data_IF_844732248462
#
_entry.id   IF_844732248462
#
_cell.length_a   1.000
_cell.length_b   1.000
_cell.length_c   1.000
_cell.angle_alpha   90.00
_cell.angle_beta   90.00
_cell.angle_gamma   90.00
#
_symmetry.space_group_name_H-M   'P 1'
#
loop_
_entity.id
_entity.type
_entity.pdbx_description
1 polymer ?
#
# COMPACT_ATOMS: atom_id res chain seq x y z
N UNK A 1 -1.36 12.92 -2.03
CA UNK A 1 -2.07 11.39 -1.97
C UNK A 1 -0.24 10.36 -2.34
N UNK A 2 -0.57 9.56 -1.52
CA UNK A 2 0.66 8.59 -1.72
C UNK A 2 0.25 7.32 -2.31
N UNK A 3 0.97 7.13 -3.77
CA UNK A 3 0.23 5.84 -4.79
C UNK A 3 1.85 5.57 -4.83
N UNK A 4 1.65 4.18 -5.23
CA UNK A 4 3.10 3.60 -6.09
C UNK A 4 2.19 3.12 -7.70
N UNK A 5 3.30 3.58 -9.08
CA UNK A 5 2.91 3.28 -10.11
C UNK A 5 3.65 1.93 -10.26
N UNK A 6 2.61 1.32 -11.05
CA UNK A 6 3.88 0.41 -11.88
C UNK A 6 5.01 1.15 -12.88
N UNK A 7 5.72 1.88 -12.48
CA UNK A 7 6.82 2.25 -13.17
C UNK A 7 7.81 1.02 -13.40
N UNK A 8 7.97 0.54 -14.14
CA UNK A 8 8.52 -0.43 -14.52
C UNK A 8 9.89 -0.30 -14.62
N UNK A 9 10.11 -0.86 -13.55
CA UNK A 9 11.42 -1.48 -13.10
C UNK A 9 12.22 -2.71 -12.57
N UNK A 10 11.32 -3.36 -12.97
CA UNK A 10 11.49 -5.36 -12.99
C UNK A 10 12.17 -5.44 -14.16
N UNK A 11 12.88 -6.32 -14.56
CA UNK A 11 13.69 -6.73 -15.69
C UNK A 11 12.51 -7.94 -16.59
N UNK A 12 11.88 -8.30 -15.77
CA UNK A 12 10.70 -9.17 -16.42
C UNK A 12 9.24 -8.69 -16.41
N UNK A 13 8.81 -7.61 -15.91
CA UNK A 13 7.79 -7.19 -16.10
C UNK A 13 7.75 -6.48 -17.34
N UNK A 14 8.65 -5.87 -17.64
CA UNK A 14 8.87 -4.28 -18.51
C UNK A 14 8.80 -5.29 -20.23
N UNK A 15 9.47 -6.28 -20.60
CA UNK A 15 9.13 -6.98 -21.77
C UNK A 15 7.73 -7.71 -21.83
N UNK A 16 7.22 -8.21 -21.43
CA UNK A 16 5.51 -8.70 -21.20
C UNK A 16 4.63 -7.56 -21.53
N UNK A 17 4.67 -6.49 -20.88
CA UNK A 17 3.69 -5.78 -21.22
C UNK A 17 3.79 -4.55 -22.18
N UNK A 18 5.45 -4.73 -22.46
CA UNK A 18 5.90 -4.20 -24.47
C UNK A 18 4.69 -4.71 -24.91
N UNK A 19 5.20 -5.68 -25.37
CA UNK A 19 4.10 -7.09 -25.81
C UNK A 19 2.67 -6.92 -25.90
N UNK A 20 2.02 -6.79 -25.01
CA UNK A 20 0.63 -6.34 -24.45
C UNK A 20 0.48 -5.17 -25.27
N UNK A 21 1.43 -3.65 -24.77
CA UNK A 21 0.40 -2.63 -24.95
C UNK A 21 0.36 -2.83 -27.00
N UNK A 22 1.84 -3.63 -27.39
CA UNK A 22 1.73 -3.68 -29.46
C UNK A 22 0.75 -4.70 -29.89
N UNK A 23 0.37 -5.55 -28.76
CA UNK A 23 -0.68 -6.54 -29.17
C UNK A 23 -2.07 -6.16 -28.91
N UNK A 24 -2.56 -5.94 -28.01
CA UNK A 24 -4.03 -4.93 -27.87
C UNK A 24 -4.29 -4.18 -27.95
N UNK A 25 -4.94 -3.81 -28.57
CA UNK A 25 -5.98 -2.66 -29.33
C UNK A 25 -6.62 -1.58 -27.80
N UNK A 26 -6.77 -2.41 -26.59
CA UNK A 26 -6.78 -1.42 -25.26
C UNK A 26 -6.35 -2.41 -24.25
N UNK A 27 -5.24 -1.56 -23.84
CA UNK A 27 -4.71 -2.64 -22.87
C UNK A 27 -5.56 -2.19 -21.00
N UNK A 28 -6.37 -1.27 -21.08
CA UNK A 28 -7.03 -1.20 -20.13
C UNK A 28 -7.87 -1.73 -19.40
N UNK A 29 -8.12 -2.86 -19.93
CA UNK A 29 -8.46 -4.25 -19.08
C UNK A 29 -7.72 -4.94 -18.09
N UNK A 30 -6.33 -5.17 -18.79
CA UNK A 30 -5.16 -5.35 -17.68
C UNK A 30 -4.92 -4.71 -17.16
N UNK A 31 -4.58 -3.39 -17.35
CA UNK A 31 -4.68 -2.78 -15.93
C UNK A 31 -5.76 -2.52 -15.21
N UNK A 32 -7.07 -2.65 -15.31
CA UNK A 32 -7.66 -3.15 -14.33
C UNK A 32 -7.74 -4.19 -13.31
N UNK A 33 -7.18 -5.13 -13.98
CA UNK A 33 -7.23 -6.48 -13.43
C UNK A 33 -6.09 -6.20 -12.66
N UNK A 34 -4.60 -5.86 -12.69
CA UNK A 34 -3.89 -5.57 -12.22
C UNK A 34 -3.59 -4.77 -10.78
N UNK A 35 -4.61 -3.42 -11.33
CA UNK A 35 -4.68 -2.56 -10.05
C UNK A 35 -6.06 -3.49 -8.91
N UNK A 36 -6.74 -4.36 -9.47
CA UNK A 36 -7.34 -4.60 -8.18
C UNK A 36 -6.88 -5.87 -7.51
N UNK A 37 -6.18 -6.51 -8.15
CA UNK A 37 -4.79 -7.62 -7.84
C UNK A 37 -4.04 -6.61 -6.68
N UNK A 38 -3.36 -5.40 -7.48
CA UNK A 38 -2.47 -4.85 -6.28
C UNK A 38 -2.88 -4.14 -5.72
N UNK A 39 -4.49 -3.63 -5.30
CA UNK A 39 -5.33 -3.48 -3.88
C UNK A 39 -5.48 -4.70 -2.80
N UNK A 40 -5.46 -5.65 -3.47
CA UNK A 40 -5.75 -6.75 -2.61
C UNK A 40 -4.56 -7.29 -1.86
N UNK A 41 -3.31 -7.67 -2.87
CA UNK A 41 -2.00 -7.84 -1.92
C UNK A 41 -2.00 -6.88 -1.28
N UNK A 42 -1.83 -5.02 -1.57
CA UNK A 42 -1.44 -4.25 -0.70
C UNK A 42 -2.75 -4.17 0.97
N UNK A 43 -3.70 -4.84 0.67
CA UNK A 43 -4.87 -5.39 1.77
C UNK A 43 -4.16 -6.54 2.68
N UNK A 44 -3.74 -7.76 2.04
CA UNK A 44 -2.84 -8.77 2.59
C UNK A 44 -1.90 -8.42 3.47
N UNK A 45 -0.79 -7.57 3.16
CA UNK A 45 0.23 -6.53 3.73
C UNK A 45 -0.87 -5.93 5.62
N UNK A 46 -1.63 -5.63 4.94
CA UNK A 46 -1.94 -4.98 6.52
C UNK A 46 -2.89 -6.40 7.46
N UNK A 47 -3.46 -6.68 6.18
CA UNK A 47 -3.80 -8.40 7.33
C UNK A 47 -2.81 -9.23 7.86
N UNK A 48 -1.56 -8.91 7.59
CA UNK A 48 -0.13 -10.18 7.90
C UNK A 48 0.60 -9.25 8.39
N UNK A 49 0.55 -8.23 8.35
CA UNK A 49 1.34 -7.11 9.24
C UNK A 49 2.74 -6.90 8.43
N UNK A 50 3.04 -7.19 7.27
CA UNK A 50 4.03 -7.19 6.51
C UNK A 50 4.30 -6.31 4.83
N UNK A 51 5.27 -5.80 5.03
CA UNK A 51 5.71 -5.17 3.63
C UNK A 51 5.61 -6.06 2.36
N UNK A 52 5.55 -5.27 1.35
CA UNK A 52 5.36 -6.10 -0.04
C UNK A 52 6.66 -7.31 -0.24
N UNK A 53 7.40 -7.06 0.47
CA UNK A 53 8.79 -8.23 0.42
C UNK A 53 8.55 -9.14 1.42
N UNK A 54 7.58 -9.40 2.50
CA UNK A 54 7.31 -10.31 3.37
C UNK A 54 8.31 -9.77 5.01
N UNK A 55 9.05 -8.61 4.76
CA UNK A 55 9.33 -8.56 5.87
C UNK A 55 8.21 -7.72 6.91
N UNK A 56 8.03 -8.17 8.20
CA UNK A 56 7.42 -7.72 9.57
C UNK A 56 7.80 -6.48 9.61
N UNK A 57 6.42 -5.56 9.56
CA UNK A 57 6.27 -4.63 9.66
C UNK A 57 6.91 -4.11 11.81
N UNK A 58 7.60 -3.03 11.51
CA UNK A 58 7.84 -2.56 13.14
C UNK A 58 6.53 -2.15 13.77
N UNK A 59 6.79 -2.94 15.30
CA UNK A 59 5.24 -2.92 16.30
C UNK A 59 5.00 -1.31 16.61
N UNK A 60 3.77 -0.97 16.98
CA UNK A 60 3.64 0.04 17.22
C UNK A 60 4.51 0.64 18.91
N UNK A 61 4.83 1.55 19.17
CA UNK A 61 5.34 1.98 19.61
C UNK A 61 4.45 1.89 21.68
N UNK A 62 5.03 1.52 22.83
CA UNK A 62 4.58 1.70 23.93
C UNK A 62 3.89 3.13 24.27
N UNK A 63 4.53 3.81 23.51
CA UNK A 63 3.45 5.68 23.83
C UNK A 63 2.14 5.45 22.88
N UNK A 64 2.74 4.81 22.02
CA UNK A 64 0.89 4.87 20.74
C UNK A 64 0.36 3.66 21.47
N UNK A 65 0.21 2.64 21.47
CA UNK A 65 -0.28 1.85 22.70
C UNK A 65 -1.28 2.29 24.00
N UNK A 66 -0.31 2.91 24.78
CA UNK A 66 -1.01 3.58 25.80
C UNK A 66 -1.71 4.88 25.41
N UNK A 67 -1.90 5.98 24.47
CA UNK A 67 -2.42 6.82 23.81
C UNK A 67 -3.68 6.07 23.95
N UNK A 68 -3.50 4.91 23.02
CA UNK A 68 -4.58 4.32 22.61
C UNK A 68 -5.45 3.82 24.21
N UNK A 69 -4.96 2.94 25.12
CA UNK A 69 -5.26 2.79 25.94
C UNK A 69 -6.04 3.65 26.82
N UNK A 70 -5.57 5.26 26.89
CA UNK A 70 -5.93 6.65 27.48
C UNK A 70 -7.30 6.84 26.75
N UNK A 71 -7.07 6.82 25.30
CA UNK A 71 -8.68 7.51 24.44
C UNK A 71 -9.80 6.91 24.22
N UNK A 72 -9.13 4.80 24.54
CA UNK A 72 -10.39 4.19 24.19
C UNK A 72 -10.48 3.11 25.34
N UNK A 73 -9.87 3.07 26.32
CA UNK A 73 -10.42 2.76 27.36
C UNK A 73 -11.23 3.31 28.29
N UNK A 74 -11.28 4.34 28.01
CA UNK A 74 -12.49 4.94 28.77
C UNK A 74 -14.00 4.62 28.27
N UNK A 75 -13.97 4.07 26.73
CA UNK A 75 -15.17 3.34 26.21
C UNK A 75 -15.14 1.92 26.92
N UNK A 76 -15.81 1.52 27.44
CA UNK A 76 -15.92 0.35 27.78
C UNK A 76 -15.68 -0.62 27.43
N UNK A 77 -14.65 -1.85 26.99
CA UNK A 77 -14.55 -2.94 26.27
C UNK A 77 -13.94 -2.33 24.75
N UNK A 78 -13.60 -0.98 24.56
CA UNK A 78 -13.11 -0.97 22.93
C UNK A 78 -11.83 -1.60 22.77
N UNK A 79 -10.92 -2.50 21.79
CA UNK A 79 -9.91 -3.31 22.22
C UNK A 79 -9.20 -2.16 21.74
N UNK A 80 -7.63 -2.15 22.19
CA UNK A 80 -6.60 -1.82 22.22
C UNK A 80 -5.82 -2.37 20.84
N UNK A 81 -6.26 -1.18 19.17
CA UNK A 81 -4.98 -1.91 18.10
C UNK A 81 -4.24 -1.87 18.96
N UNK A 82 -3.55 -3.48 18.03
CA UNK A 82 -1.93 -3.53 18.94
C UNK A 82 -1.51 -4.15 17.35
N UNK A 83 -2.16 -4.34 16.10
CA UNK A 83 -1.10 -4.55 14.93
C UNK A 83 -0.78 -3.23 14.05
N UNK A 84 0.63 -3.61 14.01
CA UNK A 84 1.22 -2.02 12.96
C UNK A 84 -0.01 -1.78 12.20
N UNK A 85 -0.07 -0.38 11.39
CA UNK A 85 -0.99 0.50 10.56
C UNK A 85 -1.97 0.14 10.53
N UNK A 86 -2.62 -1.00 11.82
CA UNK A 86 -4.30 -0.83 12.11
C UNK A 86 -3.99 -0.20 13.59
N UNK A 87 -5.31 1.19 13.33
CA UNK A 87 -6.14 1.49 14.15
C UNK A 87 -7.85 1.43 14.29
N UNK A 88 -7.89 1.82 15.47
CA UNK A 88 -9.39 1.49 15.75
C UNK A 88 -10.36 1.14 14.41
N UNK A 89 -10.78 2.00 13.62
CA UNK A 89 -11.31 2.85 12.07
C UNK A 89 -10.72 1.67 11.36
N UNK A 90 -9.36 1.20 10.83
CA UNK A 90 -8.58 0.53 9.85
C UNK A 90 -8.87 1.37 8.47
N UNK A 91 -9.17 2.70 9.02
CA UNK A 91 -8.87 3.61 7.50
C UNK A 91 -7.79 3.27 6.54
N UNK A 92 -6.54 3.67 6.86
CA UNK A 92 -5.56 3.40 5.97
C UNK A 92 -6.06 1.99 5.64
N UNK A 93 -6.17 0.76 5.74
CA UNK A 93 -6.42 -0.45 4.84
C UNK A 93 -7.31 -0.49 3.99
N UNK A 94 -8.59 0.15 4.54
CA UNK A 94 -9.54 0.16 3.98
C UNK A 94 -10.07 1.29 2.55
N UNK A 95 -8.78 1.99 2.44
CA UNK A 95 -8.66 2.88 1.53
C UNK A 95 -7.43 3.08 0.81
N UNK A 96 -7.47 1.93 -0.09
CA UNK A 96 -6.89 1.50 -0.95
C UNK A 96 -7.49 1.77 -2.09
N UNK A 97 -7.09 2.44 -3.24
CA UNK A 97 -7.42 2.80 -4.68
C UNK A 97 -6.48 2.22 -6.03
N UNK A 98 -7.33 2.30 -6.77
CA UNK A 98 -6.32 2.49 -7.96
C UNK A 98 -7.25 3.01 -9.22
N UNK A 99 -5.83 3.33 -10.30
CA UNK A 99 -6.61 4.11 -11.31
C UNK A 99 -5.79 3.81 -12.37
N UNK A 100 -6.86 3.07 -13.32
CA UNK A 100 -6.45 2.40 -14.50
C UNK A 100 -6.65 2.93 -15.60
N UNK A 101 -5.68 3.35 -16.80
CA UNK A 101 -5.38 4.12 -17.85
C UNK A 101 -5.24 2.85 -19.36
N UNK A 102 -4.98 3.50 -20.64
CA UNK A 102 -4.64 3.02 -21.67
C UNK A 102 -3.06 2.64 -21.48
N UNK A 103 -2.27 3.48 -20.50
CA UNK A 103 -1.05 4.17 -20.40
C UNK A 103 -0.61 2.60 -18.93
N UNK A 104 -1.27 2.62 -18.03
CA UNK A 104 -0.74 2.26 -16.81
C UNK A 104 -1.92 2.14 -15.81
N UNK A 105 -1.67 1.49 -14.60
CA UNK A 105 -2.22 1.82 -13.40
C UNK A 105 -1.31 2.22 -12.19
N UNK A 106 -2.06 3.18 -11.37
CA UNK A 106 -1.67 3.53 -10.25
C UNK A 106 -2.09 3.05 -8.77
N UNK A 107 -2.04 2.77 -7.96
CA UNK A 107 -2.71 2.61 -6.64
C UNK A 107 -2.27 2.87 -5.68
N UNK A 108 -2.83 3.08 -4.34
CA UNK A 108 -2.40 3.62 -3.27
C UNK A 108 -3.39 4.57 -2.27
N UNK A 109 -3.64 5.45 -1.39
CA UNK A 109 -4.05 6.01 -0.45
C UNK A 109 -4.06 7.40 -0.58
N UNK A 110 -5.17 8.01 -0.62
CA UNK A 110 -5.23 9.63 -0.94
C UNK A 110 -5.14 10.34 1.34
N UNK A 111 -4.96 9.43 2.09
CA UNK A 111 -4.96 9.45 3.67
C UNK A 111 -3.92 10.38 3.84
N UNK A 112 -3.74 10.93 4.59
CA UNK A 112 -2.49 12.18 5.13
C UNK A 112 -1.46 11.47 5.23
N UNK A 113 -1.78 10.49 6.30
CA UNK A 113 -0.71 9.90 7.31
C UNK A 113 -0.19 8.61 6.25
N UNK A 114 -0.46 8.07 5.40
CA UNK A 114 -0.13 6.98 4.59
C UNK A 114 1.12 7.24 4.25
N UNK A 115 1.27 8.50 3.63
CA UNK A 115 2.95 9.00 3.73
C UNK A 115 3.93 8.59 4.50
N UNK A 116 3.80 9.50 5.97
CA UNK A 116 4.15 9.06 7.38
C UNK A 116 4.28 7.48 7.44
N UNK A 117 3.46 6.73 7.02
CA UNK A 117 3.95 5.55 7.21
C UNK A 117 4.33 4.44 6.34
N UNK A 118 4.32 4.77 5.09
CA UNK A 118 5.02 4.29 3.79
C UNK A 118 6.34 4.72 4.14
N UNK A 119 6.93 5.79 4.62
CA UNK A 119 8.51 6.23 4.02
C UNK A 119 9.33 6.67 5.70
N UNK A 120 8.30 6.43 6.94
CA UNK A 120 8.40 7.23 7.93
C UNK A 120 8.59 8.39 8.18
N UNK A 121 8.60 8.95 9.66
CA UNK A 121 8.95 10.46 9.59
C UNK A 121 9.80 10.90 10.92
N UNK A 122 10.51 11.40 11.39
CA UNK A 122 11.55 12.03 12.49
C UNK A 122 10.56 13.23 12.77
N UNK A 123 10.66 12.75 14.35
CA UNK A 123 10.38 13.71 15.63
C UNK A 123 10.45 14.83 14.92
N UNK A 124 9.15 15.60 15.07
CA UNK A 124 8.76 16.83 14.83
C UNK A 124 8.56 17.00 13.12
N UNK A 125 9.09 16.24 12.21
CA UNK A 125 8.90 16.53 10.66
C UNK A 125 7.84 17.13 10.14
N UNK A 126 6.75 17.81 10.88
CA UNK A 126 5.31 17.88 10.47
C UNK A 126 5.22 19.20 11.57
N UNK A 127 6.46 20.41 12.11
CA UNK A 127 6.09 21.31 12.59
C UNK A 127 5.61 20.84 14.40
N UNK A 128 5.25 21.82 14.66
CA UNK A 128 4.66 21.78 16.61
C UNK A 128 3.35 22.35 16.49
N UNK A 129 2.68 21.46 17.65
CA UNK A 129 1.51 22.19 18.26
C UNK A 129 1.21 23.19 18.77
N UNK A 130 0.19 24.26 19.16
CA UNK A 130 0.38 25.69 19.73
C UNK A 130 0.97 25.86 20.81
N UNK A 131 0.92 23.98 21.56
CA UNK A 131 1.50 24.40 23.12
C UNK A 131 2.65 23.63 22.77
N UNK A 132 3.88 23.56 21.68
CA UNK A 132 5.15 23.71 21.32
C UNK A 132 5.57 22.61 21.54
N UNK A 133 4.77 21.67 21.68
CA UNK A 133 5.34 20.01 21.25
C UNK A 133 5.52 19.61 19.65
N UNK A 134 5.80 18.91 19.30
CA UNK A 134 6.86 18.61 17.95
C UNK A 134 5.41 17.39 17.44
N UNK A 135 5.43 17.43 16.26
CA UNK A 135 4.28 16.81 15.38
C UNK A 135 5.30 16.01 14.14
N UNK A 136 5.78 14.90 14.35
CA UNK A 136 5.16 13.77 15.35
C UNK A 136 6.00 14.14 16.42
N UNK A 137 4.95 13.16 17.74
CA UNK A 137 6.13 13.79 19.16
C UNK A 137 7.39 12.87 19.41
N UNK A 138 7.64 11.64 18.48
CA UNK A 138 8.29 10.84 18.27
C UNK A 138 8.75 10.18 16.83
N UNK A 139 9.88 9.59 16.72
CA UNK A 139 10.23 8.80 15.85
C UNK A 139 9.35 8.42 14.94
N UNK A 140 8.86 7.95 13.96
CA UNK A 140 7.95 7.41 13.22
C UNK A 140 8.73 6.54 12.09
N UNK A 141 8.75 4.79 12.78
CA UNK A 141 9.42 4.05 11.76
C UNK A 141 8.74 3.72 10.28
N UNK A 142 9.37 3.24 9.59
CA UNK A 142 8.90 2.65 7.65
C UNK A 142 7.99 1.47 8.06
N UNK A 143 6.70 1.58 7.47
CA UNK A 143 6.01 0.34 7.26
C UNK A 143 5.60 0.61 6.26
N UNK A 144 6.23 0.18 4.93
CA UNK A 144 6.20 0.30 3.29
C UNK A 144 4.92 -0.71 3.04
N UNK A 145 3.77 -0.16 2.56
CA UNK A 145 2.74 -0.84 2.61
C UNK A 145 2.35 -0.93 1.08
N UNK A 146 2.86 0.02 0.20
CA UNK A 146 2.62 0.02 -1.04
C UNK A 146 3.91 -0.36 -1.96
N UNK A 147 4.11 -1.47 -3.25
CA UNK A 147 5.26 -1.78 -3.47
C UNK A 147 4.30 -3.02 -4.30
N UNK A 148 5.80 -4.11 -4.93
CA UNK A 148 5.43 -5.17 -5.33
C UNK A 148 6.20 -6.07 -4.93
N UNK A 149 5.65 -7.20 -4.64
CA UNK A 149 6.16 -8.38 -3.68
C UNK A 149 6.78 -9.41 -4.55
N UNK A 150 7.21 -10.49 -4.40
CA UNK A 150 7.84 -11.57 -4.89
C UNK A 150 6.85 -12.21 -5.49
N UNK A 151 5.80 -12.04 -4.24
CA UNK A 151 4.24 -13.13 -4.97
C UNK A 151 3.69 -12.22 -6.35
N UNK A 152 3.58 -10.99 -5.97
CA UNK A 152 3.05 -9.73 -7.11
C UNK A 152 3.41 -9.94 -7.97
N UNK A 153 4.92 -9.85 -7.96
CA UNK A 153 5.52 -10.08 -9.37
C UNK A 153 5.42 -11.59 -10.13
N UNK A 154 4.91 -12.42 -9.98
CA UNK A 154 4.34 -14.11 -10.02
C UNK A 154 2.87 -13.55 -10.86
N UNK A 155 2.51 -13.22 -10.32
CA UNK A 155 0.78 -12.82 -10.33
C UNK A 155 0.40 -11.73 -11.30
N UNK A 156 1.49 -10.99 -11.38
CA UNK A 156 1.42 -9.78 -12.59
C UNK A 156 1.33 -10.54 -13.91
N UNK A 157 2.88 -11.24 -14.12
CA UNK A 157 3.62 -11.55 -15.04
C UNK A 157 2.17 -12.71 -15.33
N UNK A 158 1.66 -13.45 -14.54
CA UNK A 158 0.52 -14.86 -14.71
C UNK A 158 -0.35 -13.97 -15.66
N UNK A 159 -1.19 -12.34 -14.98
CA UNK A 159 -2.24 -12.06 -15.82
C UNK A 159 -1.78 -11.98 -16.85
N UNK A 160 -0.55 -10.47 -17.27
CA UNK A 160 -0.25 -9.90 -18.32
C UNK A 160 0.43 -11.98 -19.62
N UNK A 161 0.77 -12.75 -19.15
CA UNK A 161 1.01 -14.06 -20.25
C UNK A 161 -0.44 -14.39 -20.47
N UNK A 162 -1.92 -14.28 -19.79
CA UNK A 162 -3.04 -14.79 -20.32
C UNK A 162 -3.89 -13.74 -20.89
N UNK A 163 -3.52 -12.07 -20.91
CA UNK A 163 -4.10 -11.33 -21.60
C UNK A 163 -3.52 -11.43 -23.36
N UNK A 164 -2.10 -12.04 -23.20
CA UNK A 164 -0.97 -12.45 -24.41
C UNK A 164 -1.80 -13.76 -25.13
N UNK A 165 -2.19 -14.73 -24.47
CA UNK A 165 -2.62 -15.98 -25.02
C UNK A 165 -3.86 -15.54 -25.62
N UNK A 166 -5.00 -15.05 -25.05
CA UNK A 166 -5.88 -14.64 -25.49
C UNK A 166 -5.79 -13.50 -26.75
N UNK A 167 -5.22 -12.73 -27.02
CA UNK A 167 -5.15 -11.88 -27.99
C UNK A 167 -3.71 -13.04 -29.18
N UNK A 168 -3.33 -13.79 -28.80
CA UNK A 168 -3.42 -14.87 -30.26
C UNK A 168 -4.20 -15.84 -30.65
N UNK A 169 -5.21 -15.77 -29.33
CA UNK A 169 -5.65 -17.38 -30.26
C UNK A 169 -7.32 -16.58 -30.62
N UNK A 170 -7.54 -15.39 -30.85
CA UNK A 170 -8.63 -14.88 -31.45
C UNK A 170 -8.25 -14.44 -32.31
#
# INVERSE_FOLDING_TARGET
MVGTSIDFTSDQITPGLRRVAAALKDPTPLYRDLGELMVESTKQNFATSRAPDGTPWPAKSLASLESYRRREGKKANAPVPTKPLIGVTRMLSYTIAYEASAQGVDWGSNRIQAAAMQFGAKRGAFGSMSNGSPIPWGEIPTRPFLGVGPKDEVDIVETIEDYLQGAFDG
#
